data_IF_745256375400
#
_entry.id   IF_745256375400
#
_cell.length_a   1.000
_cell.length_b   1.000
_cell.length_c   1.000
_cell.angle_alpha   90.00
_cell.angle_beta   90.00
_cell.angle_gamma   90.00
#
_symmetry.space_group_name_H-M   'P 1'
#
loop_
_entity.id
_entity.type
_entity.pdbx_description
1 polymer ?
#
# COMPACT_ATOMS: atom_id res chain seq x y z
N UNK A 1 -8.28 -26.21 -3.12
CA UNK A 1 -7.69 -25.81 -4.39
C UNK A 1 -8.62 -25.08 -5.20
N UNK A 2 -8.67 -23.79 -5.61
CA UNK A 2 -9.70 -23.00 -5.61
C UNK A 2 -9.50 -23.21 -7.52
N UNK A 3 -11.04 -22.97 -8.39
CA UNK A 3 -10.83 -23.35 -9.63
C UNK A 3 -10.00 -22.10 -10.33
N UNK A 4 -10.29 -20.79 -9.90
CA UNK A 4 -9.85 -19.44 -10.32
C UNK A 4 -9.07 -18.32 -9.44
N UNK A 5 -8.78 -17.64 -9.64
CA UNK A 5 -7.83 -16.58 -8.83
C UNK A 5 -9.04 -15.30 -8.39
N UNK A 6 -9.64 -15.78 -7.69
CA UNK A 6 -10.37 -14.66 -7.02
C UNK A 6 -10.08 -13.48 -6.44
N UNK A 7 -8.97 -13.11 -6.35
CA UNK A 7 -7.56 -12.09 -5.56
C UNK A 7 -7.53 -11.69 -3.83
N UNK A 8 -6.95 -11.21 -3.69
CA UNK A 8 -6.28 -11.00 -2.75
C UNK A 8 -6.96 -10.66 -1.30
N UNK A 9 -7.89 -10.08 -1.34
CA UNK A 9 -9.56 -9.31 -0.37
C UNK A 9 -9.92 -10.90 -0.19
N UNK A 10 -10.59 -11.82 -0.92
CA UNK A 10 -11.63 -12.51 -0.95
C UNK A 10 -10.39 -13.95 -0.53
N UNK A 11 -9.49 -14.11 -0.82
CA UNK A 11 -8.77 -15.59 -0.55
C UNK A 11 -8.65 -15.46 1.07
N UNK A 12 -7.94 -14.01 1.23
CA UNK A 12 -7.70 -13.65 3.09
C UNK A 12 -9.17 -13.56 3.84
N UNK A 13 -10.22 -13.46 3.26
CA UNK A 13 -11.25 -13.55 3.40
C UNK A 13 -11.48 -15.02 3.98
N UNK A 14 -11.65 -15.93 2.81
CA UNK A 14 -11.77 -17.01 2.84
C UNK A 14 -11.22 -17.97 4.19
N UNK A 15 -9.45 -17.80 4.11
CA UNK A 15 -8.68 -18.72 4.81
C UNK A 15 -8.96 -18.01 6.45
N UNK A 16 -9.31 -16.69 6.28
CA UNK A 16 -9.70 -16.22 8.03
C UNK A 16 -10.97 -16.57 8.19
N UNK A 17 -11.94 -17.26 7.20
CA UNK A 17 -13.26 -17.79 7.94
C UNK A 17 -12.94 -19.16 8.21
N UNK A 18 -11.91 -19.84 7.56
CA UNK A 18 -11.90 -21.31 7.73
C UNK A 18 -10.76 -21.98 8.92
N UNK A 19 -9.99 -20.83 9.43
CA UNK A 19 -9.41 -21.33 10.50
C UNK A 19 -9.98 -21.01 12.06
N UNK A 20 -9.33 -21.89 12.66
CA UNK A 20 -10.44 -21.65 14.09
C UNK A 20 -9.66 -21.00 15.40
N UNK A 21 -8.33 -20.17 15.16
CA UNK A 21 -7.55 -19.56 15.75
C UNK A 21 -8.13 -18.14 15.69
N UNK A 22 -7.82 -17.46 16.86
CA UNK A 22 -8.50 -15.70 16.91
C UNK A 22 -7.86 -14.93 16.29
N UNK A 23 -6.70 -15.27 16.27
CA UNK A 23 -5.50 -14.40 15.83
C UNK A 23 -4.92 -14.95 14.00
N UNK A 24 -4.06 -14.14 13.32
CA UNK A 24 -4.20 -14.33 12.23
C UNK A 24 -2.87 -13.66 11.47
N UNK A 25 -1.86 -14.41 11.31
CA UNK A 25 -0.55 -13.76 10.66
C UNK A 25 -0.41 -13.99 9.79
N UNK A 26 -0.97 -12.58 8.38
CA UNK A 26 -0.85 -12.60 7.12
C UNK A 26 0.92 -12.49 7.02
N UNK A 27 1.18 -13.36 5.87
CA UNK A 27 2.56 -12.80 5.27
C UNK A 27 2.15 -13.46 3.70
N UNK A 28 2.69 -12.51 2.23
CA UNK A 28 3.08 -12.52 1.48
C UNK A 28 4.08 -13.96 1.05
N UNK A 29 3.56 -14.60 -0.33
CA UNK A 29 4.59 -15.89 -0.41
C UNK A 29 5.96 -15.70 -1.03
N UNK A 30 5.76 -14.00 -1.36
CA UNK A 30 7.54 -13.51 -1.96
C UNK A 30 8.80 -12.79 -0.77
N UNK A 31 8.41 -12.91 0.62
CA UNK A 31 9.08 -12.85 1.44
C UNK A 31 9.43 -13.76 2.32
N UNK A 32 10.81 -13.29 2.87
CA UNK A 32 11.60 -14.03 3.68
C UNK A 32 11.54 -13.76 5.16
N UNK A 33 11.58 -14.47 6.55
CA UNK A 33 12.07 -14.06 7.69
C UNK A 33 13.17 -13.52 7.75
N UNK A 34 13.24 -12.04 8.57
CA UNK A 34 14.22 -11.78 9.09
C UNK A 34 15.23 -12.70 10.30
N UNK A 35 13.88 -12.64 11.14
CA UNK A 35 14.69 -13.47 12.51
C UNK A 35 14.16 -14.74 13.07
N UNK A 36 14.68 -15.68 13.27
CA UNK A 36 14.35 -16.94 13.98
C UNK A 36 13.10 -16.56 15.02
N UNK A 37 13.89 -15.38 15.66
CA UNK A 37 12.25 -15.55 16.43
C UNK A 37 10.94 -14.62 15.86
N UNK A 38 10.94 -14.63 14.86
CA UNK A 38 9.73 -13.60 14.26
C UNK A 38 8.82 -13.97 14.76
N UNK A 39 8.63 -14.94 15.38
CA UNK A 39 6.89 -15.55 15.83
C UNK A 39 6.55 -15.01 17.18
N UNK A 40 8.44 -15.26 18.32
CA UNK A 40 7.86 -14.73 19.31
C UNK A 40 7.91 -13.35 19.39
N UNK A 41 8.53 -12.45 18.66
CA UNK A 41 8.51 -11.03 18.48
C UNK A 41 6.92 -10.30 18.15
N UNK A 42 6.38 -11.39 17.37
CA UNK A 42 4.65 -11.21 17.57
C UNK A 42 4.05 -11.32 19.13
N UNK A 43 4.21 -12.65 19.17
CA UNK A 43 3.71 -12.98 20.72
C UNK A 43 4.05 -11.88 22.40
N UNK A 44 5.30 -11.60 22.63
CA UNK A 44 5.59 -10.31 23.30
C UNK A 44 4.75 -9.75 22.95
N UNK A 45 4.25 -8.82 22.17
CA UNK A 45 3.49 -7.67 21.72
C UNK A 45 1.64 -7.87 21.98
N UNK A 46 1.27 -9.23 22.74
CA UNK A 46 -0.12 -9.83 21.86
C UNK A 46 -1.34 -9.17 23.08
N UNK A 47 -0.48 -9.10 24.90
CA UNK A 47 -1.51 -8.95 25.29
C UNK A 47 -1.49 -7.35 26.00
N UNK A 48 -0.84 -6.81 25.14
CA UNK A 48 -1.26 -5.21 24.84
C UNK A 48 -2.44 -4.89 24.31
N UNK A 49 -3.08 -3.96 24.30
CA UNK A 49 -4.61 -3.48 23.92
C UNK A 49 -4.55 -3.35 22.17
N UNK A 50 -3.88 -3.76 21.62
CA UNK A 50 -3.68 -3.40 20.41
C UNK A 50 -4.64 -4.61 19.69
N UNK A 51 -5.22 -4.33 18.28
CA UNK A 51 -5.68 -5.63 17.90
C UNK A 51 -5.17 -5.97 16.35
N UNK A 52 -4.29 -4.97 15.77
CA UNK A 52 -3.24 -5.46 14.96
C UNK A 52 -1.82 -4.72 14.88
N UNK A 53 -1.01 -5.48 14.04
CA UNK A 53 0.39 -5.09 14.12
C UNK A 53 0.39 -5.68 12.96
N UNK A 54 1.74 -4.40 12.58
CA UNK A 54 2.25 -4.48 11.55
C UNK A 54 3.98 -4.53 11.80
N UNK A 55 4.74 -5.86 11.01
CA UNK A 55 6.31 -5.97 11.10
C UNK A 55 6.88 -5.41 9.84
N UNK A 56 5.97 -4.57 9.13
CA UNK A 56 7.41 -3.86 8.09
C UNK A 56 7.71 -4.72 6.98
N UNK A 57 8.41 -3.98 5.97
CA UNK A 57 9.17 -4.60 5.14
C UNK A 57 11.45 -4.05 5.31
N UNK A 58 12.09 -4.85 4.93
CA UNK A 58 13.54 -4.70 5.07
C UNK A 58 13.76 -5.17 3.21
N UNK A 59 14.88 -4.28 2.82
CA UNK A 59 15.18 -4.38 1.33
C UNK A 59 16.58 -5.07 1.72
N UNK A 60 17.15 -6.05 0.95
CA UNK A 60 18.32 -6.50 1.43
C UNK A 60 19.42 -5.64 0.59
N UNK A 61 20.44 -4.53 1.66
CA UNK A 61 20.84 -3.19 0.72
C UNK A 61 22.17 -4.02 0.23
N UNK A 62 22.65 -5.24 0.04
CA UNK A 62 23.65 -5.78 -1.14
C UNK A 62 22.81 -6.18 -2.26
N UNK A 63 21.99 -6.16 -2.68
CA UNK A 63 21.02 -6.40 -3.97
C UNK A 63 20.93 -5.05 -4.94
N UNK A 64 22.75 -5.27 -5.32
CA UNK A 64 23.02 -3.46 -6.57
C UNK A 64 22.08 -3.32 -7.34
N UNK A 65 20.92 -4.07 -7.71
CA UNK A 65 20.08 -3.62 -8.33
C UNK A 65 18.93 -3.16 -8.25
N UNK A 66 19.05 -2.84 -6.71
CA UNK A 66 18.26 -2.19 -6.07
C UNK A 66 18.00 -0.22 -5.93
N UNK A 67 19.43 -0.38 -6.44
CA UNK A 67 20.25 1.02 -6.96
C UNK A 67 19.55 1.62 -8.24
N UNK A 68 18.97 0.57 -9.03
CA UNK A 68 18.74 0.93 -10.00
C UNK A 68 17.11 0.28 -10.81
N UNK A 69 16.44 -0.09 -9.98
CA UNK A 69 15.26 -0.26 -9.99
C UNK A 69 14.47 0.34 -9.36
N UNK A 70 13.25 1.06 -9.70
CA UNK A 70 12.24 2.51 -9.57
C UNK A 70 11.60 1.24 -8.19
N UNK A 71 11.26 0.10 -8.55
CA UNK A 71 10.84 -0.78 -6.91
C UNK A 71 11.34 -0.32 -5.94
N UNK A 72 12.71 -0.65 -6.22
CA UNK A 72 13.94 -1.40 -5.11
C UNK A 72 14.04 0.02 -4.06
N UNK A 73 14.26 1.45 -5.49
CA UNK A 73 14.16 2.89 -4.70
C UNK A 73 13.40 2.99 -4.19
N UNK A 74 12.13 3.02 -4.07
CA UNK A 74 10.70 3.23 -3.52
C UNK A 74 10.65 2.67 -2.03
N UNK A 75 11.04 1.12 -2.40
CA UNK A 75 11.01 0.22 -1.05
C UNK A 75 12.08 0.74 0.06
N UNK A 76 13.02 1.12 -0.47
CA UNK A 76 14.09 1.78 0.40
C UNK A 76 13.56 2.81 1.38
N UNK A 77 13.26 3.54 0.35
CA UNK A 77 12.70 5.12 0.68
C UNK A 77 11.48 5.04 1.63
N UNK A 78 10.39 4.78 1.24
CA UNK A 78 9.27 4.75 1.99
C UNK A 78 8.48 3.65 1.50
N UNK A 79 9.10 2.48 2.58
CA UNK A 79 8.26 1.29 2.92
C UNK A 79 9.63 0.60 4.10
N UNK A 80 10.83 0.94 3.68
CA UNK A 80 11.82 0.36 4.84
C UNK A 80 12.06 1.72 5.90
N UNK A 81 10.89 1.56 6.72
CA UNK A 81 10.69 2.80 7.53
C UNK A 81 10.71 2.02 9.47
N UNK A 82 11.24 2.41 9.73
CA UNK A 82 11.63 2.06 11.43
C UNK A 82 10.12 2.25 12.27
N UNK A 83 9.63 1.11 13.23
CA UNK A 83 8.70 1.27 13.87
C UNK A 83 7.87 2.62 14.25
N UNK A 84 9.29 3.17 15.31
CA UNK A 84 8.72 4.10 16.06
C UNK A 84 8.56 5.44 14.90
N UNK A 85 9.07 5.66 13.87
CA UNK A 85 8.51 6.45 12.52
C UNK A 85 7.07 6.23 12.21
N UNK A 86 6.81 4.95 11.80
CA UNK A 86 5.53 4.32 11.69
C UNK A 86 4.32 4.67 12.37
N UNK A 87 4.24 4.54 13.81
CA UNK A 87 3.79 4.58 15.04
C UNK A 87 2.93 6.44 15.23
N UNK A 88 4.42 7.28 14.52
CA UNK A 88 3.69 8.47 14.87
C UNK A 88 2.48 9.16 13.59
N UNK A 89 2.09 7.90 12.91
CA UNK A 89 1.21 8.01 11.55
C UNK A 89 1.10 6.99 11.65
N UNK A 90 0.11 6.05 12.63
CA UNK A 90 0.36 4.36 12.35
C UNK A 90 -0.96 4.18 11.44
N UNK A 91 -1.65 4.58 11.08
CA UNK A 91 -2.57 5.00 9.54
C UNK A 91 -1.76 5.06 8.12
N UNK A 92 -0.63 5.54 7.97
CA UNK A 92 -0.27 5.98 6.92
C UNK A 92 0.35 4.65 5.76
N UNK A 93 0.89 4.45 6.81
CA UNK A 93 1.74 3.22 5.68
C UNK A 93 1.43 1.72 6.27
N UNK A 94 0.33 1.16 5.66
CA UNK A 94 -0.28 0.12 5.72
C UNK A 94 0.48 -0.92 4.99
N UNK A 95 1.38 -2.33 5.23
CA UNK A 95 2.14 -2.71 4.48
C UNK A 95 1.26 -4.55 4.73
N UNK A 96 0.33 -4.61 4.11
CA UNK A 96 -0.35 -6.10 4.08
C UNK A 96 0.13 -7.23 3.74
N UNK A 97 1.56 -7.15 3.61
CA UNK A 97 2.56 -8.56 3.32
C UNK A 97 2.91 -9.04 4.58
N UNK A 98 3.05 -8.36 5.83
CA UNK A 98 3.63 -8.83 6.91
C UNK A 98 2.60 -8.12 8.17
N UNK A 99 1.74 -8.89 8.50
CA UNK A 99 0.93 -8.68 9.49
C UNK A 99 0.25 -8.96 10.60
N UNK A 100 -0.02 -8.97 11.74
CA UNK A 100 -1.18 -9.32 12.73
C UNK A 100 -2.16 -9.27 12.82
N UNK A 101 -3.25 -9.66 13.05
CA UNK A 101 -4.64 -9.12 13.37
C UNK A 101 -5.79 -10.42 14.19
N UNK A 102 -6.39 -9.50 14.93
CA UNK A 102 -7.21 -10.00 15.41
C UNK A 102 -8.46 -10.77 14.19
N UNK A 103 -8.86 -12.29 14.20
CA UNK A 103 -9.94 -12.76 12.96
C UNK A 103 -11.14 -11.89 12.72
N UNK A 104 -11.92 -11.35 14.32
CA UNK A 104 -12.95 -10.84 13.77
C UNK A 104 -12.77 -9.66 13.35
N UNK A 105 -12.34 -8.90 13.90
CA UNK A 105 -11.81 -7.51 13.51
C UNK A 105 -11.55 -7.39 11.79
N UNK A 106 -10.54 -8.47 11.41
CA UNK A 106 -10.50 -8.48 9.89
C UNK A 106 -11.57 -9.16 9.52
N UNK A 107 -12.13 -10.02 9.95
CA UNK A 107 -13.04 -10.39 8.97
C UNK A 107 -14.21 -9.29 8.65
N UNK A 108 -14.18 -8.22 10.19
CA UNK A 108 -15.66 -7.30 9.81
C UNK A 108 -14.79 -6.12 8.95
N UNK A 109 -14.00 -5.93 8.87
CA UNK A 109 -13.03 -4.45 8.04
C UNK A 109 -12.84 -5.07 6.46
N UNK A 110 -12.52 -6.61 6.36
CA UNK A 110 -11.99 -6.99 4.79
C UNK A 110 -13.36 -7.20 3.96
N UNK A 111 -14.33 -7.83 4.69
CA UNK A 111 -15.42 -7.71 4.31
C UNK A 111 -16.17 -7.00 3.76
N UNK A 112 -15.67 -5.17 3.82
CA UNK A 112 -16.13 -4.30 3.14
C UNK A 112 -15.37 -3.71 2.18
N UNK A 113 -14.33 -4.68 1.77
CA UNK A 113 -13.49 -4.83 0.64
C UNK A 113 -13.88 -5.65 -0.73
N UNK A 114 -14.79 -5.32 -1.33
CA UNK A 114 -15.36 -6.20 -2.19
C UNK A 114 -15.10 -6.24 -3.51
N UNK A 115 -14.34 -5.33 -4.09
CA UNK A 115 -13.65 -5.38 -5.00
C UNK A 115 -12.02 -5.76 -4.93
N UNK A 116 -11.91 -6.19 -6.35
CA UNK A 116 -10.69 -6.63 -6.76
C UNK A 116 -9.64 -5.88 -7.50
N UNK A 117 -8.87 -4.98 -6.37
CA UNK A 117 -7.88 -3.86 -7.32
C UNK A 117 -6.85 -3.77 -6.63
N UNK A 118 -6.08 -3.37 -6.76
CA UNK A 118 -4.82 -2.85 -6.95
C UNK A 118 -4.46 -1.94 -5.89
N UNK A 119 -3.73 -1.73 -4.76
CA UNK A 119 -3.50 -0.77 -3.81
C UNK A 119 -4.83 -0.24 -2.63
N UNK A 120 -5.57 -1.85 -2.35
CA UNK A 120 -6.47 -1.94 -1.37
C UNK A 120 -5.96 -1.77 0.14
N UNK A 121 -4.35 -1.91 0.53
CA UNK A 121 -3.82 -1.60 1.73
C UNK A 121 -3.99 -0.34 2.24
N UNK A 122 -4.36 0.73 1.22
CA UNK A 122 -4.73 2.37 2.02
C UNK A 122 -6.13 1.97 2.32
N UNK A 123 -6.91 1.19 1.80
CA UNK A 123 -8.08 1.01 2.37
C UNK A 123 -8.42 0.54 2.96
N UNK A 124 -7.52 -0.45 3.92
CA UNK A 124 -7.70 -1.08 4.58
C UNK A 124 -7.07 -0.05 6.06
N UNK A 125 -6.37 0.50 6.13
CA UNK A 125 -5.67 1.80 6.33
C UNK A 125 -6.91 2.87 6.75
N UNK A 126 -7.49 3.03 5.89
CA UNK A 126 -8.57 4.18 6.12
C UNK A 126 -9.70 3.44 6.70
N UNK A 127 -10.00 1.97 6.49
CA UNK A 127 -11.22 1.42 7.28
C UNK A 127 -10.24 1.62 8.92
N UNK A 128 -9.49 0.99 9.54
CA UNK A 128 -8.72 1.49 10.27
C UNK A 128 -8.80 2.55 11.44
N UNK A 129 -8.62 3.41 10.53
CA UNK A 129 -8.85 5.04 10.53
C UNK A 129 -10.33 5.62 11.49
N UNK A 130 -10.94 4.90 10.21
CA UNK A 130 -12.46 5.38 10.52
C UNK A 130 -13.51 4.97 11.62
N UNK A 131 -13.14 3.42 11.61
CA UNK A 131 -13.07 2.83 13.01
C UNK A 131 -12.46 2.90 14.28
N UNK A 132 -11.80 3.83 14.63
CA UNK A 132 -10.99 4.18 15.74
C UNK A 132 -9.77 2.99 16.10
N UNK A 133 -9.37 2.03 15.25
CA UNK A 133 -8.76 0.72 15.76
C UNK A 133 -7.38 1.31 15.87
N UNK A 134 -7.18 0.71 17.42
CA UNK A 134 -5.49 1.08 17.32
C UNK A 134 -4.41 -0.05 16.71
N UNK A 135 -3.52 0.56 16.09
CA UNK A 135 -2.68 0.00 15.22
C UNK A 135 -1.53 -0.05 15.70
N UNK A 136 -0.30 -0.45 16.55
CA UNK A 136 0.89 -0.97 16.26
C UNK A 136 1.65 -1.33 15.19
N UNK A 137 2.80 -0.55 14.74
CA UNK A 137 3.73 -1.04 13.84
C UNK A 137 5.14 -1.70 15.33
N UNK A 138 5.66 -2.70 14.80
CA UNK A 138 6.71 -2.89 15.71
C UNK A 138 8.08 -3.64 14.71
N UNK A 139 9.12 -3.37 15.15
CA UNK A 139 10.56 -4.05 13.84
C UNK A 139 10.80 -5.32 13.83
N UNK A 140 9.65 -6.30 13.26
CA UNK A 140 9.48 -7.45 12.77
C UNK A 140 9.90 -7.32 11.15
N UNK A 141 10.36 -6.78 10.96
CA UNK A 141 10.28 -7.15 9.38
C UNK A 141 11.08 -7.90 8.49
N UNK A 142 10.47 -8.40 7.52
CA UNK A 142 10.36 -9.74 6.38
C UNK A 142 11.47 -8.44 4.79
N UNK A 143 12.15 -9.87 4.72
CA UNK A 143 12.78 -9.15 3.47
C UNK A 143 11.76 -9.13 2.56
N UNK A 144 11.78 -8.75 1.50
CA UNK A 144 10.41 -8.52 0.30
C UNK A 144 11.60 -8.98 -0.49
N UNK A 145 11.30 -9.87 -1.41
CA UNK A 145 11.59 -10.42 -2.65
C UNK A 145 11.13 -10.43 -3.97
N UNK A 146 11.27 -10.50 -5.21
CA UNK A 146 10.64 -10.98 -6.54
C UNK A 146 10.19 -9.37 -6.78
N UNK A 147 10.88 -8.39 -6.64
CA UNK A 147 10.53 -7.24 -7.46
C UNK A 147 10.73 -7.46 -9.03
N UNK A 148 9.31 -6.61 -9.12
CA UNK A 148 9.09 -6.10 -10.35
C UNK A 148 9.86 -5.41 -11.47
N UNK A 149 9.85 -5.84 -12.28
CA UNK A 149 10.48 -4.53 -13.47
C UNK A 149 9.77 -2.83 -13.42
N UNK A 150 10.82 -1.86 -13.68
CA UNK A 150 9.91 -0.89 -13.73
C UNK A 150 8.67 -0.46 -14.53
N UNK A 151 8.07 -1.25 -15.75
CA UNK A 151 7.16 -0.72 -16.45
C UNK A 151 6.05 -1.59 -15.64
N UNK A 152 6.14 -2.68 -14.90
CA UNK A 152 5.12 -3.54 -14.19
C UNK A 152 4.62 -2.85 -13.05
N UNK A 153 5.74 -1.85 -12.62
CA UNK A 153 5.49 -0.93 -10.86
C UNK A 153 4.57 0.09 -11.29
N UNK A 154 5.10 0.57 -12.53
CA UNK A 154 4.83 1.85 -13.07
C UNK A 154 3.18 1.79 -13.17
N UNK A 155 2.96 0.26 -13.90
CA UNK A 155 1.23 0.00 -13.91
C UNK A 155 0.54 -0.43 -12.90
N UNK A 156 1.10 -0.65 -11.89
CA UNK A 156 0.84 -0.98 -10.64
C UNK A 156 0.47 0.43 -9.83
N UNK A 157 1.91 1.05 -9.89
CA UNK A 157 0.86 2.75 -9.37
C UNK A 157 -0.22 3.56 -9.98
N UNK A 158 -0.27 3.12 -11.30
CA UNK A 158 -1.51 3.70 -11.98
C UNK A 158 -2.52 2.69 -11.42
N UNK A 159 -2.94 1.69 -11.42
CA UNK A 159 -3.81 0.79 -10.55
C UNK A 159 -4.12 1.39 -9.20
N UNK A 160 -3.25 1.39 -8.15
CA UNK A 160 -3.59 2.22 -6.82
C UNK A 160 -4.05 3.34 -7.07
N UNK A 161 -3.38 4.45 -8.29
CA UNK A 161 -4.27 5.94 -8.28
C UNK A 161 -5.23 5.76 -8.73
N UNK A 162 -5.87 5.03 -9.84
CA UNK A 162 -7.14 4.40 -10.01
C UNK A 162 -8.26 4.54 -8.88
N UNK A 163 -7.43 3.35 -7.61
CA UNK A 163 -8.34 2.48 -6.77
C UNK A 163 -8.39 3.80 -5.99
N UNK A 164 -7.26 4.28 -5.67
CA UNK A 164 -7.80 5.94 -4.70
C UNK A 164 -8.39 6.66 -4.96
N UNK A 165 -8.59 7.18 -6.03
CA UNK A 165 -9.82 8.02 -6.51
C UNK A 165 -11.22 7.43 -6.51
N UNK A 166 -11.03 5.79 -7.02
CA UNK A 166 -12.40 5.51 -6.99
C UNK A 166 -13.05 6.06 -5.63
N UNK A 167 -12.29 5.35 -4.57
CA UNK A 167 -12.82 5.32 -3.26
C UNK A 167 -12.92 6.29 -2.35
N UNK A 168 -12.36 7.50 -2.93
CA UNK A 168 -12.70 8.85 -2.91
C UNK A 168 -13.95 9.40 -2.79
N UNK A 169 -14.22 8.88 -4.60
CA UNK A 169 -15.23 9.41 -4.95
C UNK A 169 -16.79 8.66 -4.60
N UNK A 170 -16.34 6.91 -3.88
CA UNK A 170 -17.62 6.67 -3.41
C UNK A 170 -17.71 7.02 -1.49
N UNK A 171 -17.23 8.06 -1.63
CA UNK A 171 -16.64 8.28 0.51
C UNK A 171 -16.92 7.47 1.24
N UNK A 172 -15.72 6.11 0.58
CA UNK A 172 -15.28 5.24 1.59
C UNK A 172 -14.21 5.52 2.37
N UNK A 173 -13.60 6.44 2.06
CA UNK A 173 -11.78 6.77 2.56
C UNK A 173 -11.71 8.43 3.02
N UNK A 174 -13.00 9.03 3.64
CA UNK A 174 -13.30 10.48 3.99
C UNK A 174 -11.79 10.56 5.06
N UNK A 175 -11.30 9.47 6.07
CA UNK A 175 -11.04 9.52 6.83
C UNK A 175 -9.50 8.96 6.70
N UNK A 176 -8.77 9.16 5.59
CA UNK A 176 -7.61 9.10 4.72
C UNK A 176 -6.10 8.98 5.62
N UNK A 177 -5.25 8.80 5.29
CA UNK A 177 -3.96 9.37 5.88
C UNK A 177 -2.82 9.54 4.50
N UNK A 178 -3.66 9.43 3.63
CA UNK A 178 -2.88 9.00 1.91
C UNK A 178 -2.26 10.28 1.89
N UNK A 179 -1.43 10.66 1.32
CA UNK A 179 0.12 11.76 1.31
C UNK A 179 -0.75 12.41 -0.48
N UNK A 180 -1.09 11.20 -1.34
CA UNK A 180 -1.13 11.95 -2.59
C UNK A 180 -2.62 12.30 -2.47
N UNK A 181 -3.50 11.96 -1.61
CA UNK A 181 -5.09 11.99 -1.82
C UNK A 181 -4.98 13.82 -1.22
N UNK A 182 -4.34 13.65 -0.10
CA UNK A 182 -4.36 15.06 0.62
C UNK A 182 -3.78 16.23 -0.72
N UNK A 183 -2.61 16.00 -1.02
CA UNK A 183 -2.11 17.17 -1.94
C UNK A 183 -3.02 17.14 -3.23
N UNK A 184 -3.74 15.83 -3.84
CA UNK A 184 -4.70 15.98 -4.78
C UNK A 184 -6.00 16.99 -4.61
N UNK A 185 -6.66 16.51 -3.22
CA UNK A 185 -7.55 17.77 -3.00
C UNK A 185 -7.19 18.81 -2.71
N UNK A 186 -6.13 19.34 -2.37
CA UNK A 186 -5.87 20.79 -1.98
C UNK A 186 -5.63 21.20 -3.54
N UNK A 187 -4.91 20.54 -4.39
CA UNK A 187 -4.46 21.33 -5.73
C UNK A 187 -6.16 21.40 -6.70
N UNK A 188 -7.00 20.40 -6.35
CA UNK A 188 -8.65 20.63 -7.00
C UNK A 188 -9.00 21.44 -6.26
N UNK A 189 -9.19 22.10 -4.75
CA UNK A 189 -9.92 22.95 -4.45
C UNK A 189 -9.46 24.47 -5.02
N UNK A 190 -8.08 24.96 -5.47
CA UNK A 190 -7.50 25.70 -5.82
C UNK A 190 -7.53 25.47 -7.67
N UNK A 191 -7.89 24.37 -8.29
CA UNK A 191 -8.15 24.26 -9.26
C UNK A 191 -6.82 24.20 -10.53
N UNK A 192 -5.71 24.02 -9.45
CA UNK A 192 -4.39 23.63 -10.05
C UNK A 192 -4.49 22.42 -10.58
N UNK A 193 -5.30 21.44 -10.28
CA UNK A 193 -6.04 20.21 -10.93
C UNK A 193 -5.64 20.17 -12.71
N UNK A 194 -6.14 21.53 -13.03
CA UNK A 194 -6.55 21.42 -14.52
C UNK A 194 -5.06 21.55 -15.27
N UNK A 195 -4.08 22.24 -14.40
CA UNK A 195 -2.70 22.77 -14.71
C UNK A 195 -1.96 20.99 -14.77
N UNK A 196 -2.18 20.54 -14.09
CA UNK A 196 -1.59 18.68 -13.72
C UNK A 196 -2.01 17.97 -14.59
N UNK A 197 -3.64 18.04 -14.99
CA UNK A 197 -3.91 17.29 -16.17
C UNK A 197 -3.37 17.98 -17.54
N UNK A 198 -2.84 18.89 -18.08
CA UNK A 198 -2.30 19.70 -19.12
C UNK A 198 -1.06 18.87 -19.11
N UNK A 199 -0.26 19.11 -18.12
CA UNK A 199 0.97 18.64 -17.99
C UNK A 199 1.15 17.14 -18.19
N UNK A 200 0.04 16.38 -17.44
CA UNK A 200 0.35 15.04 -17.76
C UNK A 200 0.09 14.97 -19.00
N UNK A 201 -0.73 15.31 -19.98
CA UNK A 201 -0.67 14.82 -21.15
C UNK A 201 0.13 15.04 -22.18
N UNK A 202 1.70 16.46 -21.96
CA UNK A 202 1.86 16.77 -22.61
C UNK A 202 3.67 16.05 -22.36
N UNK A 203 3.89 15.43 -20.91
CA UNK A 203 4.84 15.12 -20.56
C UNK A 203 5.29 13.37 -20.00
N UNK A 204 4.07 12.84 -20.19
CA UNK A 204 3.65 11.26 -19.40
C UNK A 204 4.42 10.88 -20.03
N UNK A 205 5.16 10.83 -21.39
CA UNK A 205 5.75 9.92 -22.12
C UNK A 205 7.72 9.89 -21.56
N UNK A 206 7.85 11.11 -21.94
CA UNK A 206 8.84 11.86 -20.93
C UNK A 206 9.36 11.41 -19.09
N UNK A 207 7.89 11.17 -18.75
CA UNK A 207 7.91 10.91 -17.34
C UNK A 207 8.43 9.47 -17.16
N UNK A 208 7.79 8.92 -18.10
CA UNK A 208 7.88 7.42 -18.80
C UNK A 208 9.35 6.78 -19.00
N UNK A 209 9.45 6.99 -19.72
CA UNK A 209 11.14 7.37 -20.06
C UNK A 209 11.84 6.92 -19.24
N UNK A 210 11.92 8.39 -18.25
CA UNK A 210 12.91 8.64 -17.02
C UNK A 210 12.82 7.22 -16.10
N UNK A 211 11.18 6.92 -15.42
CA UNK A 211 10.96 5.90 -14.40
C UNK A 211 11.53 4.72 -15.34
N UNK A 212 11.16 4.26 -16.31
CA UNK A 212 11.67 3.09 -17.23
C UNK A 212 13.49 2.81 -17.62
N UNK A 213 14.25 3.77 -17.33
CA UNK A 213 15.28 4.29 -17.40
C UNK A 213 16.84 3.23 -16.08
N UNK A 214 17.32 3.07 -16.06
CA UNK A 214 18.40 2.52 -14.95
C UNK A 214 18.89 3.58 -14.11
N UNK A 215 18.26 4.86 -13.80
CA UNK A 215 18.22 5.80 -13.18
C UNK A 215 17.18 6.66 -12.63
N UNK A 216 15.86 5.85 -12.32
CA UNK A 216 14.64 6.26 -12.35
C UNK A 216 14.70 7.36 -10.62
N UNK A 217 13.50 8.40 -10.95
CA UNK A 217 13.54 9.19 -10.23
C UNK A 217 12.60 9.59 -9.54
N UNK A 218 12.15 9.40 -8.27
CA UNK A 218 11.50 8.80 -7.07
C UNK A 218 9.98 10.03 -7.22
N UNK A 219 11.15 11.26 -7.39
CA UNK A 219 10.69 12.61 -7.48
C UNK A 219 9.18 12.73 -8.74
N UNK A 220 9.79 12.48 -9.64
CA UNK A 220 9.44 11.52 -11.05
C UNK A 220 8.01 11.22 -10.76
N UNK A 221 8.41 10.35 -10.17
CA UNK A 221 7.13 9.15 -9.59
C UNK A 221 6.10 9.69 -8.91
N UNK A 222 6.60 10.46 -7.90
CA UNK A 222 5.33 11.13 -7.40
C UNK A 222 4.49 12.21 -8.22
N UNK A 223 5.40 12.88 -8.93
CA UNK A 223 4.51 13.65 -9.75
C UNK A 223 3.79 13.20 -10.86
N UNK A 224 4.73 12.10 -11.51
CA UNK A 224 3.80 11.26 -11.97
C UNK A 224 2.52 10.83 -11.95
N UNK A 225 2.58 10.44 -10.40
CA UNK A 225 1.15 9.72 -9.86
C UNK A 225 0.17 10.79 -9.55
N UNK A 226 0.57 12.44 -9.00
CA UNK A 226 -0.42 13.36 -8.94
C UNK A 226 -1.20 14.28 -10.45
N UNK A 227 0.10 13.80 -11.33
CA UNK A 227 -0.53 14.22 -12.56
C UNK A 227 -1.77 13.51 -12.92
N UNK A 228 -1.08 11.94 -13.33
CA UNK A 228 -2.01 10.77 -13.61
C UNK A 228 -3.39 11.00 -13.07
N UNK A 229 -3.88 11.45 -11.50
CA UNK A 229 -4.80 11.89 -10.71
C UNK A 229 -5.27 12.91 -11.45
N UNK A 230 -5.34 13.12 -11.69
CA UNK A 230 -5.70 14.84 -11.92
C UNK A 230 -6.13 14.61 -13.32
N UNK A 231 -5.51 13.68 -14.16
CA UNK A 231 -5.61 13.41 -15.36
C UNK A 231 -6.97 12.41 -15.48
N UNK A 232 -7.16 11.56 -14.79
CA UNK A 232 -8.04 10.53 -14.70
C UNK A 232 -9.50 10.95 -13.98
N UNK A 233 -9.04 11.96 -13.17
CA UNK A 233 -10.41 12.51 -12.55
C UNK A 233 -11.06 13.35 -13.62
N UNK A 234 -10.32 14.89 -14.20
CA UNK A 234 -11.03 15.25 -15.19
C UNK A 234 -11.41 14.43 -16.84
N UNK A 235 -11.18 13.48 -16.94
CA UNK A 235 -11.08 13.11 -18.43
C UNK A 235 -11.97 11.79 -18.25
N UNK A 236 -12.09 10.73 -16.82
CA UNK A 236 -12.35 9.74 -16.89
C UNK A 236 -13.68 9.93 -15.82
N UNK A 237 -15.08 9.50 -17.11
CA UNK A 237 -16.22 9.85 -16.05
C UNK A 237 -16.34 9.13 -15.58
N UNK A 238 -16.07 7.72 -15.61
CA UNK A 238 -16.23 5.90 -14.79
C UNK A 238 -15.37 5.76 -14.00
N UNK A 239 -14.59 6.82 -13.63
CA UNK A 239 -13.56 6.12 -12.57
C UNK A 239 -14.05 6.74 -10.71
#
# INVERSE_FOLDING_TARGET
>A
ILESNIGRSAIRNLLAKDTRYDLLLFLDADVILKSNNFIHNYISDIDSNYKVFFGGFIYDKTETYLQTNLRGKYGLKYEQVDAEKRNLSPYRLIISANFLVEKKLFIKLNSRITENRYGLDNVFGALLKTNNIDVLHINNGVYHKGLEDNISFIDKSEQATKTLLWMLKQGEIDKHSNNLLKVFQLFKSIKINFILNCFYKIFCEVMKKNLTSNCPNLYILQLYKLSYMCYIDINNKHV
#
